data_IF_914598532339
#
_entry.id   IF_914598532339
#
_cell.length_a   1.000
_cell.length_b   1.000
_cell.length_c   1.000
_cell.angle_alpha   90.00
_cell.angle_beta   90.00
_cell.angle_gamma   90.00
#
_symmetry.space_group_name_H-M   'P 1'
#
loop_
_entity.id
_entity.type
_entity.pdbx_description
1 polymer ?
#
# COMPACT_ATOMS: atom_id res chain seq x y z
N UNK A 1 9.24 22.98 -13.41
CA UNK A 1 10.43 21.60 -13.43
C UNK A 1 10.99 21.43 -12.20
N UNK A 2 10.57 20.53 -11.13
CA UNK A 2 11.56 20.54 -9.78
C UNK A 2 12.12 19.92 -10.23
N UNK A 3 13.68 20.38 -10.32
CA UNK A 3 15.00 19.15 -10.15
C UNK A 3 14.75 17.73 -9.15
N UNK A 4 15.31 16.74 -10.05
CA UNK A 4 15.25 15.64 -9.27
C UNK A 4 15.95 15.90 -6.99
N UNK A 5 15.18 15.56 -7.15
CA UNK A 5 15.78 16.02 -5.39
C UNK A 5 16.63 14.66 -4.70
N UNK A 6 17.75 15.51 -4.48
CA UNK A 6 18.68 14.12 -3.82
C UNK A 6 18.06 13.54 -2.88
N UNK A 7 17.14 12.71 -3.01
CA UNK A 7 16.09 11.31 -2.60
C UNK A 7 17.12 10.57 -1.49
N UNK A 8 18.36 11.15 -1.31
CA UNK A 8 19.52 9.84 -1.05
C UNK A 8 20.07 10.14 0.32
N UNK A 9 19.84 11.34 1.36
CA UNK A 9 20.28 11.35 2.63
C UNK A 9 19.03 11.55 3.74
N UNK A 10 18.79 10.37 3.98
CA UNK A 10 18.68 10.31 5.51
C UNK A 10 19.71 10.18 6.35
N UNK A 11 19.91 11.19 7.23
CA UNK A 11 20.92 11.28 8.15
C UNK A 11 20.91 9.20 8.83
N UNK A 12 20.47 9.11 8.59
CA UNK A 12 20.20 7.74 9.58
C UNK A 12 20.02 6.22 8.47
N UNK A 13 21.01 5.50 8.22
CA UNK A 13 21.69 4.37 7.13
C UNK A 13 19.89 3.26 7.62
N UNK A 14 19.80 2.95 6.72
CA UNK A 14 18.25 1.87 7.05
C UNK A 14 18.33 0.73 7.58
N UNK A 15 17.98 0.44 9.05
CA UNK A 15 18.31 -0.65 9.96
C UNK A 15 17.76 -1.95 9.12
N UNK A 16 17.97 -2.25 7.94
CA UNK A 16 17.16 -3.47 7.50
C UNK A 16 19.00 -4.37 6.90
N UNK A 17 18.63 -5.89 7.29
CA UNK A 17 19.20 -6.73 6.97
C UNK A 17 19.73 -7.01 5.38
N UNK A 18 20.99 -6.93 5.14
CA UNK A 18 21.75 -6.85 3.90
C UNK A 18 20.88 -7.77 3.05
N UNK A 19 20.30 -7.58 1.61
CA UNK A 19 19.38 -7.99 0.85
C UNK A 19 18.12 -7.76 1.10
N UNK A 20 17.99 -7.77 2.02
CA UNK A 20 16.61 -6.99 2.27
C UNK A 20 15.75 -6.96 1.06
N UNK A 21 14.25 -7.45 0.43
CA UNK A 21 13.16 -6.55 -0.35
C UNK A 21 13.19 -4.75 0.03
N UNK A 22 13.15 -4.87 1.32
CA UNK A 22 12.83 -3.47 1.40
C UNK A 22 14.10 -2.26 0.76
N UNK A 23 15.09 -2.56 0.63
CA UNK A 23 15.93 -1.80 -0.82
C UNK A 23 15.64 -1.36 -1.50
N UNK A 24 14.96 -2.35 -2.65
CA UNK A 24 14.69 -2.35 -3.78
C UNK A 24 13.35 -1.76 -4.01
N UNK A 25 12.53 -1.43 -2.55
CA UNK A 25 11.33 -1.06 -2.70
C UNK A 25 11.23 0.80 -2.62
N UNK A 26 12.60 0.80 -1.50
CA UNK A 26 12.77 2.17 -1.11
C UNK A 26 13.37 2.61 -2.52
N UNK A 27 14.04 2.19 -3.06
CA UNK A 27 14.80 2.92 -4.33
C UNK A 27 13.50 3.28 -5.39
N UNK A 28 12.71 2.11 -5.58
CA UNK A 28 11.48 2.26 -6.64
C UNK A 28 10.99 3.25 -6.35
N UNK A 29 10.18 3.19 -4.61
CA UNK A 29 8.94 4.34 -4.13
C UNK A 29 9.58 5.35 -4.56
N UNK A 30 10.86 5.75 -3.94
CA UNK A 30 11.71 6.85 -4.52
C UNK A 30 11.90 8.02 -5.53
N UNK A 31 11.56 7.05 -6.65
CA UNK A 31 11.82 7.32 -8.31
C UNK A 31 10.42 7.75 -8.70
N UNK A 32 9.46 6.75 -7.83
CA UNK A 32 8.21 7.35 -8.51
C UNK A 32 7.64 7.94 -7.93
N UNK A 33 7.73 8.82 -6.67
CA UNK A 33 7.46 9.44 -5.97
C UNK A 33 8.00 11.11 -6.35
N UNK A 34 9.36 11.09 -6.84
CA UNK A 34 9.69 11.84 -7.76
C UNK A 34 8.83 12.60 -9.27
N UNK A 35 8.58 11.13 -9.86
CA UNK A 35 8.21 11.24 -11.20
C UNK A 35 6.27 11.12 -11.27
N UNK A 36 5.73 11.12 -9.72
CA UNK A 36 4.32 11.35 -9.90
C UNK A 36 3.92 13.11 -10.22
N UNK A 37 4.91 13.66 -9.74
CA UNK A 37 4.59 15.50 -9.54
C UNK A 37 3.75 15.63 -8.52
N UNK A 38 3.74 14.87 -7.13
CA UNK A 38 3.01 14.91 -6.09
C UNK A 38 4.01 16.11 -5.04
N UNK A 39 3.16 17.06 -4.36
CA UNK A 39 3.98 17.63 -3.85
C UNK A 39 4.35 16.87 -2.31
N UNK A 40 5.52 17.19 -1.99
CA UNK A 40 6.14 16.80 -0.53
C UNK A 40 5.16 17.53 0.52
N UNK A 41 4.92 18.59 0.51
CA UNK A 41 4.77 19.21 1.75
C UNK A 41 3.23 19.14 1.95
N UNK A 42 2.99 18.40 0.40
CA UNK A 42 1.03 17.93 0.63
C UNK A 42 0.72 16.54 1.03
N UNK A 43 2.09 15.47 1.27
CA UNK A 43 1.89 14.51 1.39
C UNK A 43 2.55 14.15 2.53
N UNK A 44 1.96 12.67 3.11
CA UNK A 44 1.76 12.33 4.29
C UNK A 44 1.66 10.37 4.11
N UNK A 45 3.30 10.24 4.65
CA UNK A 45 3.33 9.05 4.63
C UNK A 45 2.78 8.39 5.90
N UNK A 46 2.42 7.95 5.75
CA UNK A 46 1.79 6.75 7.33
C UNK A 46 2.31 5.13 7.15
N UNK A 47 2.29 4.77 8.44
CA UNK A 47 2.75 3.39 9.00
C UNK A 47 3.05 3.11 10.09
N UNK A 48 2.57 1.76 10.60
CA UNK A 48 2.09 0.77 11.82
C UNK A 48 3.80 0.56 12.48
N UNK A 49 3.29 -1.08 12.46
CA UNK A 49 4.80 -1.27 12.93
C UNK A 49 5.59 -2.46 12.48
N UNK A 50 6.54 -2.72 12.40
CA UNK A 50 6.97 -3.86 11.96
C UNK A 50 8.33 -3.35 10.35
N UNK A 51 9.49 -3.96 10.47
CA UNK A 51 10.16 -3.72 9.17
C UNK A 51 9.99 -3.11 8.68
N UNK A 52 8.73 -3.01 7.40
CA UNK A 52 8.11 -1.95 6.64
C UNK A 52 7.99 -0.75 7.04
N UNK A 53 7.22 -0.70 8.47
CA UNK A 53 6.64 0.46 9.32
C UNK A 53 7.97 1.61 9.27
N UNK A 54 9.51 1.13 9.00
CA UNK A 54 10.71 2.17 9.15
C UNK A 54 10.46 2.90 7.77
N UNK A 55 10.05 2.62 7.03
CA UNK A 55 10.03 2.71 5.63
C UNK A 55 10.45 4.24 5.59
N UNK A 56 8.99 5.15 5.96
CA UNK A 56 9.01 6.71 6.09
C UNK A 56 10.43 7.55 6.55
N UNK A 57 10.68 7.12 7.36
CA UNK A 57 11.87 7.26 7.98
C UNK A 57 13.34 7.90 7.36
N UNK A 58 13.10 6.58 5.76
CA UNK A 58 14.22 6.69 5.14
C UNK A 58 14.20 7.13 4.02
N UNK A 59 12.38 7.48 3.61
CA UNK A 59 12.57 8.54 2.36
C UNK A 59 12.91 10.05 2.56
N UNK A 60 13.49 10.36 1.28
CA UNK A 60 14.10 12.42 1.33
C UNK A 60 13.36 12.09 0.01
N UNK A 61 12.79 13.62 0.08
CA UNK A 61 12.91 14.72 1.05
C UNK A 61 11.97 14.64 2.12
N UNK A 62 12.02 15.29 2.64
CA UNK A 62 10.69 15.07 4.05
C UNK A 62 9.53 15.18 3.54
N UNK A 63 8.71 14.52 3.04
CA UNK A 63 7.21 14.02 3.17
C UNK A 63 6.94 14.17 4.82
N UNK A 64 5.76 14.74 5.65
CA UNK A 64 5.30 14.75 6.64
C UNK A 64 5.48 13.28 6.81
N UNK A 65 5.00 12.54 8.11
CA UNK A 65 5.32 11.17 8.70
C UNK A 65 4.71 11.09 9.91
N UNK A 66 3.71 10.07 9.65
CA UNK A 66 3.40 9.68 10.70
C UNK A 66 3.42 8.06 11.51
N UNK A 67 4.06 7.71 12.50
CA UNK A 67 4.25 6.59 12.64
C UNK A 67 3.43 6.17 13.60
N UNK A 68 2.31 4.71 13.68
CA UNK A 68 1.42 4.74 14.40
C UNK A 68 1.15 3.20 15.16
N UNK A 69 0.45 2.74 15.85
CA UNK A 69 0.35 1.55 16.61
C UNK A 69 0.33 0.41 15.67
N UNK A 70 0.49 -0.59 16.04
CA UNK A 70 0.26 -1.94 15.33
C UNK A 70 -1.28 -2.18 14.96
N UNK A 71 -0.87 -2.07 13.65
CA UNK A 71 -2.65 -2.42 12.86
C UNK A 71 -3.19 -1.33 12.69
N UNK A 72 -2.74 -0.19 12.91
CA UNK A 72 -3.47 1.35 13.33
C UNK A 72 -2.96 1.85 12.12
N UNK A 73 -1.92 1.71 11.10
CA UNK A 73 -1.65 2.68 10.29
C UNK A 73 -2.84 2.97 9.26
N UNK A 74 -4.03 2.76 8.97
CA UNK A 74 -5.32 2.76 8.28
C UNK A 74 -5.92 3.53 8.97
N UNK A 75 -6.54 3.46 9.94
CA UNK A 75 -7.47 4.84 10.49
C UNK A 75 -6.36 6.25 11.04
N UNK A 76 -5.45 5.52 11.41
CA UNK A 76 -4.67 7.06 11.32
C UNK A 76 -4.42 7.68 9.89
N UNK A 77 -4.53 6.91 8.51
CA UNK A 77 -4.15 7.81 7.47
C UNK A 77 -5.86 7.70 6.80
N UNK A 78 -6.63 7.49 7.62
CA UNK A 78 -8.26 7.62 7.03
C UNK A 78 -8.36 8.96 8.12
N UNK A 79 -7.73 9.13 9.48
CA UNK A 79 -8.41 10.65 10.22
C UNK A 79 -7.99 11.77 9.28
N UNK A 80 -6.41 11.07 9.28
CA UNK A 80 -5.51 12.39 8.24
C UNK A 80 -6.33 13.27 7.23
N UNK A 81 -6.78 11.97 6.22
CA UNK A 81 -7.65 12.13 4.84
C UNK A 81 -8.78 12.90 5.57
N UNK A 82 -9.82 12.43 6.16
CA UNK A 82 -10.91 13.04 6.72
C UNK A 82 -10.51 14.46 7.56
N UNK A 83 -9.62 14.72 8.20
CA UNK A 83 -8.93 16.48 8.35
C UNK A 83 -8.57 16.99 7.46
N UNK A 84 -7.77 16.37 6.59
CA UNK A 84 -7.47 17.43 5.19
C UNK A 84 -7.53 16.56 3.86
N UNK A 85 -8.32 16.61 3.37
CA UNK A 85 -9.01 15.42 2.20
C UNK A 85 -7.82 16.32 0.68
N UNK A 86 -7.14 17.33 1.17
CA UNK A 86 -6.70 17.86 -0.04
C UNK A 86 -4.97 16.93 0.01
N UNK A 87 -4.78 16.63 1.24
CA UNK A 87 -3.36 16.19 1.50
C UNK A 87 -3.40 14.11 0.73
N UNK A 88 -2.34 14.44 0.37
CA UNK A 88 -1.87 12.72 -0.33
C UNK A 88 -1.38 12.46 0.50
N UNK A 89 -2.08 10.97 0.71
CA UNK A 89 -1.88 10.33 2.12
C UNK A 89 -1.51 8.53 1.36
N UNK A 90 -0.16 8.26 2.23
CA UNK A 90 0.44 7.15 1.58
C UNK A 90 0.57 6.09 2.66
N UNK A 91 0.36 5.16 2.67
CA UNK A 91 0.39 4.22 3.64
C UNK A 91 1.22 3.22 3.26
N UNK A 92 2.55 2.92 4.23
CA UNK A 92 3.50 1.63 4.21
C UNK A 92 3.57 0.82 5.13
N UNK A 93 3.39 -0.52 4.88
CA UNK A 93 2.98 -1.37 5.92
C UNK A 93 3.36 -2.92 5.75
N UNK A 94 3.76 -4.00 6.94
CA UNK A 94 3.88 -5.17 6.47
C UNK A 94 2.76 -5.87 6.47
N UNK A 95 2.80 -6.96 5.76
CA UNK A 95 1.52 -7.87 5.53
C UNK A 95 0.82 -8.47 7.16
N UNK A 96 1.93 -8.23 7.91
CA UNK A 96 1.55 -8.85 9.35
C UNK A 96 0.73 -7.86 9.86
N UNK A 97 1.34 -6.60 10.02
CA UNK A 97 0.47 -5.06 10.35
C UNK A 97 -0.99 -5.04 9.61
N UNK A 98 -0.27 -4.77 8.00
CA UNK A 98 -1.77 -5.02 7.42
C UNK A 98 -3.04 -5.58 7.46
N UNK A 99 -2.13 -6.97 7.40
CA UNK A 99 -3.67 -8.13 7.36
C UNK A 99 -3.95 -8.49 8.45
N UNK A 100 -3.03 -8.94 9.68
CA UNK A 100 -3.00 -9.23 10.80
C UNK A 100 -3.93 -8.16 11.68
N UNK A 101 -2.99 -7.47 12.23
CA UNK A 101 -3.79 -6.33 13.42
C UNK A 101 -3.99 -5.41 12.63
N UNK A 102 -4.06 -5.20 11.55
CA UNK A 102 -5.29 -4.10 10.54
C UNK A 102 -6.17 -4.69 9.69
N UNK A 103 -6.46 -6.07 9.60
CA UNK A 103 -7.27 -7.07 9.07
C UNK A 103 -8.78 -5.94 8.73
N UNK A 104 -9.24 -5.54 9.83
CA UNK A 104 -10.65 -5.00 10.19
C UNK A 104 -10.50 -3.52 9.60
N UNK A 105 -9.56 -2.88 9.77
CA UNK A 105 -8.97 -1.20 9.43
C UNK A 105 -9.15 -1.44 8.18
N UNK A 106 -8.53 -2.40 7.36
CA UNK A 106 -8.22 -3.06 5.76
C UNK A 106 -9.94 -2.64 5.11
N UNK A 107 -10.12 -4.01 5.38
CA UNK A 107 -11.55 -3.91 5.07
C UNK A 107 -12.66 -2.81 5.10
N UNK A 108 -12.67 -1.95 5.92
CA UNK A 108 -13.56 -0.97 6.32
C UNK A 108 -12.79 0.46 5.50
N UNK A 109 -11.88 0.64 5.21
CA UNK A 109 -11.10 1.83 4.68
C UNK A 109 -11.35 1.15 2.86
N UNK A 110 -11.43 0.20 2.30
CA UNK A 110 -11.54 -0.20 0.63
C UNK A 110 -12.95 -0.17 0.88
N UNK A 111 -14.03 -0.35 1.98
CA UNK A 111 -15.60 -0.54 1.81
C UNK A 111 -15.85 0.65 1.80
N UNK A 112 -15.45 1.74 2.16
CA UNK A 112 -15.60 3.77 2.22
C UNK A 112 -14.91 3.85 0.86
N UNK A 113 -14.04 3.65 0.10
CA UNK A 113 -13.25 3.94 -0.57
C UNK A 113 -12.27 5.14 -0.79
N UNK A 114 -11.88 5.24 0.44
CA UNK A 114 -10.77 6.38 0.91
C UNK A 114 -9.99 6.55 0.15
N UNK A 115 -9.15 7.98 -0.03
CA UNK A 115 -8.47 8.76 -1.32
C UNK A 115 -6.87 8.25 -0.55
N UNK A 116 -6.67 6.98 -0.17
CA UNK A 116 -5.34 6.71 -0.15
C UNK A 116 -4.70 5.41 -0.46
N UNK A 117 -3.50 5.62 -0.79
CA UNK A 117 -2.43 4.52 -1.19
C UNK A 117 -1.58 3.78 -0.47
N UNK A 118 -1.77 3.04 -0.57
CA UNK A 118 -1.56 1.26 0.46
C UNK A 118 -0.51 0.28 -0.26
N UNK A 119 0.63 0.81 0.31
CA UNK A 119 1.84 -0.17 -0.04
C UNK A 119 2.11 -1.22 0.74
N UNK A 120 2.04 -2.26 0.24
CA UNK A 120 1.96 -3.45 1.47
C UNK A 120 3.13 -4.46 0.95
N UNK A 121 4.48 -4.40 1.92
CA UNK A 121 5.51 -5.43 2.05
C UNK A 121 4.96 -6.68 2.38
N UNK A 122 4.67 -7.30 1.08
CA UNK A 122 4.34 -8.81 1.70
C UNK A 122 5.53 -9.44 1.45
N UNK A 123 6.12 -9.83 2.59
CA UNK A 123 7.00 -10.97 2.76
C UNK A 123 6.95 -12.32 3.61
N UNK A 124 5.76 -12.83 4.08
CA UNK A 124 5.02 -13.75 4.31
C UNK A 124 5.24 -13.95 6.25
N UNK A 125 6.05 -12.82 6.74
CA UNK A 125 6.53 -13.34 8.61
C UNK A 125 6.85 -12.28 8.96
N UNK A 126 6.49 -12.15 10.22
CA UNK A 126 6.97 -10.85 11.08
C UNK A 126 8.39 -11.14 11.17
N UNK A 127 8.79 -10.40 10.73
CA UNK A 127 10.30 -10.14 10.92
C UNK A 127 10.81 -9.30 11.93
N UNK A 128 9.85 -8.31 12.33
CA UNK A 128 10.63 -7.51 13.24
C UNK A 128 10.69 -8.39 14.71
N UNK A 129 9.67 -9.51 14.88
CA UNK A 129 9.58 -10.34 15.96
C UNK A 129 10.41 -11.70 15.62
N UNK A 130 11.06 -11.68 14.84
CA UNK A 130 11.85 -12.78 14.78
C UNK A 130 11.77 -14.05 13.83
N UNK A 131 10.69 -14.11 12.92
CA UNK A 131 10.27 -14.83 12.02
C UNK A 131 8.84 -15.90 12.41
N UNK A 132 7.70 -15.48 13.25
CA UNK A 132 6.51 -16.15 13.39
C UNK A 132 6.17 -15.88 11.74
N UNK A 133 4.95 -16.79 11.70
CA UNK A 133 4.45 -16.99 10.46
C UNK A 133 3.08 -15.36 10.42
N UNK A 134 3.08 -14.95 9.17
CA UNK A 134 2.22 -13.51 9.10
C UNK A 134 0.81 -14.60 8.55
N UNK A 135 -0.30 -13.65 8.70
CA UNK A 135 -1.42 -13.98 7.83
C UNK A 135 -1.03 -14.60 6.55
N UNK A 136 -0.26 -14.14 5.70
CA UNK A 136 -0.07 -14.53 4.41
C UNK A 136 1.16 -15.39 3.86
N UNK A 137 1.74 -16.15 5.23
CA UNK A 137 2.25 -17.48 5.45
C UNK A 137 1.83 -18.67 4.64
N UNK A 138 2.36 -19.68 4.30
CA UNK A 138 1.60 -20.57 3.34
C UNK A 138 1.48 -21.67 4.15
N UNK A 139 0.29 -22.73 3.70
CA UNK A 139 -0.07 -23.49 4.60
C UNK A 139 1.51 -24.33 4.93
N UNK A 140 1.18 -25.10 5.98
CA UNK A 140 2.73 -26.21 5.72
C UNK A 140 4.06 -25.03 6.55
N UNK A 141 3.79 -23.80 6.52
CA UNK A 141 5.43 -23.35 6.78
C UNK A 141 5.66 -23.19 8.04
N UNK A 142 7.27 -23.76 8.37
CA UNK A 142 7.92 -23.93 9.64
C UNK A 142 7.85 -23.11 10.08
N UNK A 143 7.96 -22.57 11.12
CA UNK A 143 8.60 -21.61 11.80
C UNK A 143 9.65 -22.17 13.05
N UNK A 144 9.65 -21.55 14.24
CA UNK A 144 10.06 -21.55 15.51
C UNK A 144 8.75 -21.77 16.63
N UNK A 145 8.03 -21.61 16.32
CA UNK A 145 6.46 -21.68 16.83
C UNK A 145 5.80 -22.27 16.58
N UNK A 146 5.78 -22.27 14.80
CA UNK A 146 5.05 -23.77 14.23
C UNK A 146 5.42 -24.68 13.76
N UNK A 147 6.19 -25.50 14.66
CA UNK A 147 7.23 -26.71 14.56
C UNK A 147 6.66 -27.79 13.72
N UNK A 148 5.35 -27.69 13.35
CA UNK A 148 4.53 -28.89 12.72
C UNK A 148 4.17 -28.01 11.85
N UNK A 149 4.70 -26.49 10.82
CA UNK A 149 4.03 -26.39 10.02
C UNK A 149 2.79 -24.77 9.96
N UNK A 150 2.07 -24.26 9.67
CA UNK A 150 1.45 -23.31 9.48
C UNK A 150 -0.32 -24.02 9.25
N UNK A 151 -1.08 -24.49 9.79
CA UNK A 151 -2.35 -24.97 9.63
C UNK A 151 -3.01 -23.75 9.22
N UNK A 152 -3.10 -22.77 8.93
CA UNK A 152 -4.11 -21.80 8.67
C UNK A 152 -4.42 -21.86 7.11
N UNK A 153 -5.12 -21.36 6.24
CA UNK A 153 -5.04 -20.88 5.18
C UNK A 153 -4.27 -19.60 4.92
N UNK A 154 -3.47 -19.06 4.08
CA UNK A 154 -2.93 -17.54 3.78
C UNK A 154 -3.94 -17.04 3.05
N UNK A 155 -4.02 -15.51 3.91
CA UNK A 155 -5.48 -14.87 3.65
C UNK A 155 -4.64 -14.10 2.12
N UNK A 156 -5.36 -13.72 1.41
CA UNK A 156 -5.88 -13.71 0.10
C UNK A 156 -6.47 -11.72 0.15
N UNK A 157 -5.55 -10.93 0.80
CA UNK A 157 -5.78 -9.83 0.61
C UNK A 157 -6.09 -9.14 -1.09
N UNK A 158 -5.73 -9.47 -2.22
CA UNK A 158 -6.25 -9.20 -3.16
C UNK A 158 -7.71 -9.68 -3.50
N UNK A 159 -8.47 -11.19 -3.27
CA UNK A 159 -9.69 -11.34 -3.49
C UNK A 159 -10.40 -10.36 -2.89
N UNK A 160 -9.59 -9.89 -1.28
CA UNK A 160 -10.98 -9.63 -0.26
C UNK A 160 -11.32 -8.03 -0.83
N UNK A 161 -10.08 -7.41 -1.30
CA UNK A 161 -10.11 -5.85 -2.25
C UNK A 161 -10.70 -5.89 -3.38
N UNK A 162 -10.81 -6.78 -4.27
CA UNK A 162 -11.56 -6.69 -5.43
C UNK A 162 -13.18 -7.14 -4.83
N UNK A 163 -13.23 -7.81 -4.21
CA UNK A 163 -14.50 -8.58 -3.64
C UNK A 163 -15.45 -7.34 -3.18
N UNK A 164 -14.78 -6.11 -2.23
CA UNK A 164 -14.81 -4.86 -1.54
C UNK A 164 -15.21 -3.94 -2.50
N UNK A 165 -14.41 -3.98 -3.80
CA UNK A 165 -14.67 -3.20 -4.92
C UNK A 165 -13.56 -1.74 -4.76
N UNK A 166 -12.26 -2.47 -4.37
CA UNK A 166 -11.16 -2.06 -4.32
C UNK A 166 -11.29 -0.95 -5.49
N UNK A 167 -10.95 0.35 -5.64
CA UNK A 167 -10.55 0.97 -6.77
C UNK A 167 -9.26 0.95 -7.70
N UNK A 168 -8.47 0.43 -6.94
CA UNK A 168 -7.01 0.12 -7.61
C UNK A 168 -6.40 -1.32 -7.13
N UNK A 169 -6.43 -2.21 -7.42
CA UNK A 169 -5.45 -3.61 -6.96
C UNK A 169 -4.15 -3.71 -8.02
N UNK A 170 -3.46 -3.95 -7.17
CA UNK A 170 -2.28 -4.48 -8.44
C UNK A 170 -1.67 -5.45 -7.33
N UNK A 171 -0.50 -6.26 -7.79
CA UNK A 171 0.74 -6.69 -7.19
C UNK A 171 1.96 -7.07 -7.71
N UNK A 172 3.10 -6.61 -7.51
CA UNK A 172 3.88 -6.39 -8.09
C UNK A 172 5.56 -6.80 -7.09
N UNK A 173 6.71 -7.02 -7.98
CA UNK A 173 7.82 -7.83 -6.77
C UNK A 173 9.18 -7.04 -6.66
N UNK A 174 9.15 -6.97 -5.90
CA UNK A 174 10.88 -6.37 -5.30
C UNK A 174 11.91 -6.64 -6.23
N UNK A 175 11.92 -8.32 -6.65
CA UNK A 175 13.40 -7.96 -7.28
C UNK A 175 13.29 -7.75 -8.82
N UNK A 176 11.81 -6.96 -9.34
CA UNK A 176 11.54 -6.40 -10.28
C UNK A 176 11.69 -5.03 -10.59
N UNK A 177 12.84 -4.52 -10.04
CA UNK A 177 12.66 -2.81 -9.79
C UNK A 177 12.15 -1.85 -11.26
N UNK A 178 11.81 -1.86 -12.22
CA UNK A 178 10.97 -1.66 -13.24
C UNK A 178 9.57 -1.88 -13.28
N UNK A 179 9.50 -2.43 -13.10
CA UNK A 179 8.06 -3.06 -13.03
C UNK A 179 7.17 -2.37 -11.62
N UNK A 180 8.35 -2.71 -10.34
CA UNK A 180 7.84 -2.27 -9.38
C UNK A 180 7.73 -0.67 -9.65
N UNK A 181 8.44 -0.03 -10.09
CA UNK A 181 8.37 1.35 -10.23
C UNK A 181 6.73 1.88 -10.78
N UNK A 182 6.88 1.42 -12.29
CA UNK A 182 5.91 1.44 -12.71
C UNK A 182 4.46 1.39 -11.98
N UNK A 183 4.66 0.02 -11.63
CA UNK A 183 2.90 -0.26 -10.68
C UNK A 183 2.91 1.03 -9.18
N UNK A 184 4.03 1.35 -8.71
CA UNK A 184 3.93 2.07 -7.00
C UNK A 184 3.65 3.68 -8.05
N UNK A 185 4.22 4.02 -9.41
CA UNK A 185 3.55 5.17 -10.35
C UNK A 185 2.61 5.69 -10.64
N UNK A 186 1.90 3.92 -11.17
CA UNK A 186 0.35 4.19 -11.30
C UNK A 186 -0.69 4.30 -9.95
N UNK A 187 -0.19 3.50 -9.13
CA UNK A 187 -1.12 3.43 -7.71
C UNK A 187 -0.80 5.26 -7.01
N UNK A 188 0.47 5.82 -7.14
CA UNK A 188 0.61 6.77 -7.00
C UNK A 188 -0.43 7.90 -7.37
N UNK A 189 -0.59 7.83 -8.49
CA UNK A 189 -1.44 8.73 -10.20
C UNK A 189 -3.04 8.51 -9.23
N UNK A 190 -2.87 7.37 -8.71
CA UNK A 190 -4.91 7.00 -9.12
C UNK A 190 -5.20 7.94 -8.06
N UNK A 191 -6.34 8.69 -8.81
CA UNK A 191 -7.43 9.78 -7.37
C UNK A 191 -8.68 9.29 -7.41
N UNK A 192 -9.05 8.11 -8.25
CA UNK A 192 -10.43 7.65 -7.66
C UNK A 192 -10.73 6.85 -6.32
N UNK A 193 -9.63 6.86 -5.39
CA UNK A 193 -9.84 6.36 -3.77
C UNK A 193 -8.94 5.67 -3.66
N UNK A 194 -9.20 4.52 -3.09
CA UNK A 194 -8.41 3.45 -2.29
C UNK A 194 -7.32 2.40 -3.44
N UNK A 195 -5.89 2.42 -3.11
CA UNK A 195 -5.43 1.73 -4.38
C UNK A 195 -4.23 1.32 -3.01
N UNK A 196 -4.54 -0.41 -3.47
CA UNK A 196 -3.72 -1.36 -2.64
C UNK A 196 -2.73 -1.81 -4.11
N UNK A 197 -1.83 -1.69 -3.16
CA UNK A 197 -0.21 -2.50 -3.99
C UNK A 197 0.16 -3.24 -3.31
N UNK A 198 0.07 -4.42 -3.65
CA UNK A 198 0.42 -5.80 -2.59
C UNK A 198 2.30 -6.00 -3.13
N UNK A 199 3.13 -5.72 -2.40
CA UNK A 199 4.88 -6.28 -3.38
C UNK A 199 5.24 -7.54 -1.94
N UNK A 200 5.45 -8.56 -3.48
CA UNK A 200 5.95 -9.75 -3.05
C UNK A 200 7.41 -9.39 -2.49
N UNK A 201 7.73 -9.13 -0.96
CA UNK A 201 9.01 -8.69 -0.87
C UNK A 201 9.52 -9.67 -0.33
N UNK A 202 11.11 -10.88 -0.69
CA UNK A 202 11.89 -11.51 -0.46
C UNK A 202 12.35 -10.85 1.35
N UNK A 203 12.20 -11.99 2.21
CA UNK A 203 13.07 -11.57 3.80
C UNK A 203 13.96 -12.52 4.06
N UNK A 204 14.91 -12.01 3.33
CA UNK A 204 16.73 -12.66 3.72
C UNK A 204 16.77 -13.80 4.97
N UNK A 205 16.13 -12.97 6.27
CA UNK A 205 16.73 -13.39 7.20
C UNK A 205 16.02 -14.69 7.72
N UNK A 206 14.64 -14.67 7.17
CA UNK A 206 13.61 -15.65 7.91
C UNK A 206 12.41 -16.83 7.25
N UNK A 207 12.22 -15.73 6.23
CA UNK A 207 11.45 -16.83 5.28
C UNK A 207 12.85 -17.38 3.72
N UNK A 208 13.22 -18.31 3.74
CA UNK A 208 13.88 -19.28 3.28
C UNK A 208 13.18 -20.19 1.91
N UNK A 209 11.59 -19.73 2.02
CA UNK A 209 10.98 -20.90 0.99
C UNK A 209 10.64 -19.74 -0.36
N UNK A 210 9.96 -18.46 -0.13
CA UNK A 210 10.12 -17.41 -0.88
C UNK A 210 11.13 -16.85 -1.45
N UNK A 211 12.28 -16.44 -2.08
CA UNK A 211 13.64 -16.53 -1.71
C UNK A 211 12.91 -15.44 -3.59
N UNK A 212 13.99 -14.57 -3.58
CA UNK A 212 14.42 -14.02 -4.49
C UNK A 212 14.26 -14.79 -5.98
N UNK A 213 15.29 -16.19 -6.31
CA UNK A 213 15.18 -16.97 -7.03
C UNK A 213 13.15 -17.84 -7.41
N UNK A 214 12.59 -18.06 -5.75
CA UNK A 214 12.10 -18.62 -5.94
C UNK A 214 10.52 -17.58 -6.67
N UNK A 215 10.51 -16.77 -6.77
CA UNK A 215 9.36 -15.33 -6.98
C UNK A 215 9.94 -15.02 -8.20
N UNK A 216 11.57 -15.38 -8.41
CA UNK A 216 11.47 -15.02 -10.30
C UNK A 216 11.55 -15.80 -11.08
N UNK A 217 10.92 -16.99 -11.01
CA UNK A 217 10.75 -18.29 -11.66
C UNK A 217 9.33 -18.13 -11.78
N UNK A 218 8.42 -17.53 -10.80
CA UNK A 218 6.74 -18.03 -10.89
C UNK A 218 6.15 -16.68 -11.02
N UNK A 219 6.40 -15.66 -11.11
CA UNK A 219 6.13 -14.13 -11.36
C UNK A 219 5.78 -14.00 -13.01
N UNK A 220 4.05 -13.39 -13.39
CA UNK A 220 4.01 -13.56 -14.67
C UNK A 220 3.41 -12.53 -14.40
N UNK A 221 4.21 -11.16 -15.89
CA UNK A 221 2.99 -10.33 -15.86
C UNK A 221 1.70 -10.78 -16.16
N UNK A 222 0.45 -9.66 -15.88
CA UNK A 222 -0.83 -9.56 -16.43
C UNK A 222 -0.37 -9.22 -18.26
N UNK A 223 -1.51 -9.93 -18.61
CA UNK A 223 -1.13 -10.00 -20.10
C UNK A 223 -2.36 -8.78 -20.49
N UNK A 224 -1.99 -8.29 -22.16
CA UNK A 224 -2.09 -6.39 -22.47
C UNK A 224 -4.04 -7.10 -22.52
N UNK A 225 -4.19 -8.07 -22.74
CA UNK A 225 -6.00 -9.00 -22.86
C UNK A 225 -6.67 -9.01 -21.50
N UNK A 226 -6.23 -9.19 -20.57
CA UNK A 226 -6.53 -8.59 -19.26
C UNK A 226 -7.62 -7.37 -19.08
N UNK A 227 -9.02 -7.34 -19.06
CA UNK A 227 -9.51 -6.36 -18.34
C UNK A 227 -9.57 -6.08 -16.82
N UNK A 228 -9.41 -5.42 -16.41
CA UNK A 228 -8.99 -5.00 -15.33
C UNK A 228 -10.29 -4.41 -14.28
N UNK A 229 -11.29 -3.69 -15.45
CA UNK A 229 -12.61 -3.77 -14.89
C UNK A 229 -13.33 -5.30 -14.77
N UNK A 230 -13.22 -6.11 -15.43
CA UNK A 230 -13.92 -7.61 -15.36
C UNK A 230 -13.66 -7.83 -13.68
N UNK A 231 -14.27 -8.20 -12.92
CA UNK A 231 -14.25 -8.58 -11.80
C UNK A 231 -14.16 -10.10 -11.51
N UNK A 232 -14.46 -11.03 -12.08
CA UNK A 232 -14.58 -12.68 -12.11
C UNK A 232 -12.70 -12.58 -12.67
N UNK A 233 -12.86 -12.27 -13.82
CA UNK A 233 -11.21 -12.28 -14.22
C UNK A 233 -9.82 -11.80 -13.42
N UNK A 234 -10.82 -10.83 -13.18
CA UNK A 234 -9.63 -10.15 -11.46
C UNK A 234 -9.38 -11.13 -10.42
N UNK A 235 -10.38 -11.82 -9.65
CA UNK A 235 -10.45 -13.13 -8.90
C UNK A 235 -9.88 -13.93 -9.34
N UNK A 236 -10.16 -14.73 -10.21
CA UNK A 236 -9.17 -15.86 -11.03
C UNK A 236 -7.33 -15.86 -11.12
N UNK A 237 -7.42 -14.10 -11.38
CA UNK A 237 -6.04 -13.82 -11.12
C UNK A 237 -5.08 -13.68 -9.38
N UNK A 238 -6.30 -13.47 -9.06
CA UNK A 238 -6.32 -13.04 -7.27
C UNK A 238 -6.08 -14.45 -6.53
N UNK A 239 -6.35 -15.54 -7.38
CA UNK A 239 -6.14 -16.93 -6.80
C UNK A 239 -5.23 -17.64 -6.96
N UNK A 240 -4.40 -17.10 -7.63
CA UNK A 240 -3.54 -17.90 -8.62
C UNK A 240 -1.59 -17.52 -8.03
N UNK A 241 -1.44 -18.70 -7.21
CA UNK A 241 -0.33 -18.37 -6.13
C UNK A 241 0.60 -19.81 -6.91
N UNK A 242 1.41 -19.96 -6.27
CA UNK A 242 2.24 -21.27 -6.55
C UNK A 242 3.22 -21.07 -7.73
N UNK A 243 2.83 -21.96 -8.71
CA UNK A 243 3.70 -22.01 -10.42
C UNK A 243 3.60 -20.44 -10.83
N UNK A 244 2.90 -20.08 -10.52
CA UNK A 244 2.11 -18.70 -11.05
C UNK A 244 1.67 -17.42 -10.58
N UNK A 245 2.39 -16.87 -10.08
CA UNK A 245 1.88 -15.50 -9.60
C UNK A 245 1.94 -14.12 -10.40
N UNK A 246 -0.17 -13.94 -10.89
CA UNK A 246 0.26 -13.06 -11.80
C UNK A 246 0.50 -11.68 -11.48
N UNK A 247 1.64 -10.32 -12.04
CA UNK A 247 1.84 -9.23 -11.29
C UNK A 247 1.94 -8.10 -12.21
N UNK A 248 1.43 -6.73 -11.47
CA UNK A 248 0.69 -5.82 -12.67
C UNK A 248 -0.73 -5.18 -12.23
N UNK A 249 -1.52 -4.64 -12.75
CA UNK A 249 -2.82 -4.11 -12.57
C UNK A 249 -3.96 -5.16 -12.38
N UNK A 250 -4.42 -5.61 -11.75
CA UNK A 250 -5.55 -7.09 -11.40
C UNK A 250 -6.70 -6.25 -11.47
N UNK A 251 -7.26 -5.09 -10.72
CA UNK A 251 -8.28 -4.69 -10.80
C UNK A 251 -8.53 -3.01 -11.04
N UNK A 252 -9.18 -2.48 -11.77
CA UNK A 252 -9.97 -1.58 -11.50
C UNK A 252 -11.07 -1.29 -11.18
N UNK A 253 -11.88 -0.24 -10.14
CA UNK A 253 -13.47 -0.20 -10.70
C UNK A 253 -13.40 1.51 -10.19
N UNK A 254 -14.77 1.88 -11.11
CA UNK A 254 -15.14 3.39 -11.40
C UNK A 254 -16.13 3.71 -9.70
N UNK A 255 -15.62 3.26 -8.84
CA UNK A 255 -16.67 4.22 -7.79
C UNK A 255 -15.80 5.68 -7.08
N UNK A 256 -16.45 6.60 -6.87
CA UNK A 256 -16.13 7.92 -6.40
C UNK A 256 -15.65 7.76 -5.11
N UNK A 257 -14.37 8.12 -4.96
CA UNK A 257 -13.80 8.43 -4.17
C UNK A 257 -14.58 8.72 -2.54
N UNK A 258 -14.05 8.63 -1.00
CA UNK A 258 -14.88 9.14 -0.19
C UNK A 258 -15.53 10.18 0.16
N UNK A 259 -14.29 11.37 -0.25
CA UNK A 259 -14.59 12.53 -0.13
C UNK A 259 -14.77 13.32 -1.08
N UNK A 260 -15.03 12.80 -2.37
CA UNK A 260 -16.04 13.48 -3.33
C UNK A 260 -17.61 13.24 -3.19
N UNK A 261 -17.90 12.33 -2.34
CA UNK A 261 -19.00 12.25 -2.05
C UNK A 261 -19.88 12.79 -0.49
N UNK A 262 -18.52 13.78 -0.16
CA UNK A 262 -18.86 13.90 1.33
C UNK A 262 -19.60 15.84 1.02
N UNK A 263 -20.80 16.01 0.54
CA UNK A 263 -21.14 17.36 0.30
C UNK A 263 -20.09 18.64 1.18
N UNK A 264 -19.89 18.43 2.72
CA UNK A 264 -19.08 19.41 3.12
C UNK A 264 -17.88 19.43 2.93
N UNK A 265 -17.21 18.39 2.37
CA UNK A 265 -15.64 18.48 2.06
C UNK A 265 -15.46 19.32 1.19
N UNK A 266 -16.36 20.15 -0.11
CA UNK A 266 -16.67 20.90 -1.05
C UNK A 266 -16.83 21.98 -0.82
N UNK A 267 -16.98 22.66 0.43
CA UNK A 267 -16.89 23.79 1.27
C UNK A 267 -15.50 24.19 1.61
N UNK A 268 -14.83 23.36 2.25
CA UNK A 268 -13.22 23.50 2.89
C UNK A 268 -12.77 22.29 3.85
N UNK A 269 -11.60 22.44 4.40
CA UNK A 269 -10.86 21.29 4.71
C UNK A 269 -11.66 21.66 6.38
N UNK A 270 -11.50 20.37 7.39
CA UNK A 270 -12.18 20.58 8.53
C UNK A 270 -10.94 21.69 8.93
N UNK A 271 -9.58 21.61 8.79
CA UNK A 271 -8.65 22.33 9.51
C UNK A 271 -8.51 23.80 9.06
N UNK A 272 -9.21 23.94 7.55
CA UNK A 272 -9.10 24.76 7.14
C UNK A 272 -10.66 25.63 8.14
N UNK A 273 -11.83 25.00 8.36
CA UNK A 273 -12.69 25.58 9.21
C UNK A 273 -12.01 26.18 10.59
N UNK A 274 -11.31 25.54 11.42
CA UNK A 274 -10.92 25.48 12.36
C UNK A 274 -9.94 26.79 12.68
N UNK A 275 -9.49 26.92 11.58
CA UNK A 275 -8.05 28.36 11.44
C UNK A 275 -8.85 29.29 11.06
N UNK A 276 -10.54 29.55 10.62
CA UNK A 276 -10.95 31.07 10.65
C UNK A 276 -11.52 30.51 8.95
N UNK A 277 -10.60 29.91 8.29
CA UNK A 277 -10.93 29.89 6.57
C UNK A 277 -12.45 30.56 6.64
N UNK A 278 -13.17 31.49 5.43
CA UNK A 278 -13.96 31.45 5.06
C UNK A 278 -14.41 30.34 3.79
N UNK A 279 -15.70 29.89 3.98
CA UNK A 279 -15.81 29.16 3.26
C UNK A 279 -15.77 29.32 1.70
N UNK A 280 -15.45 28.60 0.68
CA UNK A 280 -15.20 28.97 -0.60
C UNK A 280 -16.92 28.98 -0.85
N UNK A 281 -17.02 29.90 -1.58
CA UNK A 281 -18.46 30.19 -1.91
C UNK A 281 -19.43 29.50 -2.00
N UNK A 282 -20.02 29.45 -1.39
CA UNK A 282 -21.93 28.66 -1.62
C UNK A 282 -22.23 29.16 -3.17
N UNK A 283 -22.56 28.39 -3.74
CA UNK A 283 -23.46 28.26 -4.79
C UNK A 283 -24.37 28.60 -4.49
N UNK A 284 -24.82 29.79 -4.41
CA UNK A 284 -26.62 29.89 -4.17
C UNK A 284 -27.79 28.88 -4.92
N UNK A 285 -27.90 28.11 -4.77
CA UNK A 285 -28.66 26.74 -5.43
C UNK A 285 -30.63 27.52 -4.81
N UNK A 286 -31.28 28.08 -5.80
CA UNK A 286 -32.04 28.42 -5.27
C UNK A 286 -33.32 27.33 -4.93
N UNK A 287 -33.48 26.84 -3.90
CA UNK A 287 -34.71 25.95 -3.90
C UNK A 287 -35.93 26.23 -3.94
N UNK A 288 -36.81 26.09 -5.49
CA UNK A 288 -37.95 25.78 -5.57
C UNK A 288 -38.30 24.57 -5.66
#
# INVERSE_FOLDING_TARGET
MMKPLDLQKADTAPAWCPGCGNFPILKAFTGALAESGLNPDKTVLVSGIGQAAKFPHYVTPPCNIFNGLHGRALPAATGIKCANHELEVIVTSGDGDMYGEGGNHFIHAIRRNIGIKVFVHNNQVYGLTKGQASPTSDEGYVTRIQTHGVVSMPFNPLALAIVEGCSLVARTFAGDPAHLKATLLEALRHKDGFALVDILQPCVSFNKVNTYAWYKERVRPVTPEHDPYDRMQALALAFQWGDAIPVGIIFRSRRPCFEARQPVLGLCTVVGRMSGGAPRGAATGSRN
#
